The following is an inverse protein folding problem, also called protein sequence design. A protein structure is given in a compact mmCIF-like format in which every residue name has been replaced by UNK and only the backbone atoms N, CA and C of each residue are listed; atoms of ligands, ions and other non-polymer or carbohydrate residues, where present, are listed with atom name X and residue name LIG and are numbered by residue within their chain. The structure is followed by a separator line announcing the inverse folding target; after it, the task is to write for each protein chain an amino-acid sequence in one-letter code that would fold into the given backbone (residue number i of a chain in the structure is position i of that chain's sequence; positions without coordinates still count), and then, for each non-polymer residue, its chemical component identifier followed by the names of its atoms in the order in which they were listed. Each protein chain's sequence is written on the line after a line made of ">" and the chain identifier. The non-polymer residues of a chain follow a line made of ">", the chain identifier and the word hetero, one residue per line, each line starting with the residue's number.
data_IF_759536861026
#
_entry.id   IF_759536861026
#
_cell.length_a   1.000
_cell.length_b   1.000
_cell.length_c   1.000
_cell.angle_alpha   90.00
_cell.angle_beta   90.00
_cell.angle_gamma   90.00
#
_symmetry.space_group_name_H-M   'P 1'
#
loop_
_entity.id
_entity.type
_entity.pdbx_description
1 polymer ?
#
# COMPACT_ATOMS: atom_id res chain seq x y z
N UNK A 1 26.51 -5.80 -19.00
CA UNK A 1 25.90 -6.07 -17.10
C UNK A 1 24.34 -6.71 -17.58
N UNK A 2 24.30 -7.72 -16.61
CA UNK A 2 22.90 -8.33 -16.43
C UNK A 2 21.94 -8.36 -15.33
N UNK A 3 20.80 -8.07 -15.69
CA UNK A 3 19.91 -7.42 -14.44
C UNK A 3 19.01 -9.09 -14.15
N UNK A 4 19.09 -8.84 -12.94
CA UNK A 4 18.70 -10.14 -11.97
C UNK A 4 17.67 -8.99 -11.18
N UNK A 5 16.51 -10.15 -11.52
CA UNK A 5 15.04 -9.72 -10.74
C UNK A 5 14.80 -10.67 -9.64
N UNK A 6 14.46 -9.88 -8.37
CA UNK A 6 14.16 -11.12 -7.44
C UNK A 6 12.24 -11.03 -7.48
N UNK A 7 12.10 -12.19 -8.51
CA UNK A 7 10.00 -12.30 -8.91
C UNK A 7 9.84 -12.90 -7.65
N UNK A 8 10.50 -13.16 -6.61
CA UNK A 8 9.33 -13.79 -5.00
C UNK A 8 8.20 -13.17 -4.62
N UNK A 9 8.31 -11.68 -4.97
CA UNK A 9 7.17 -10.96 -4.67
C UNK A 9 5.72 -11.18 -4.90
N UNK A 10 5.34 -11.92 -5.07
CA UNK A 10 3.95 -12.42 -5.06
C UNK A 10 2.72 -12.52 -4.22
N UNK A 11 1.30 -12.45 -4.82
CA UNK A 11 0.24 -12.27 -3.96
C UNK A 11 -0.27 -11.00 -3.74
N UNK A 12 -1.54 -11.19 -3.22
CA UNK A 12 -2.52 -10.11 -3.16
C UNK A 12 -2.53 -8.93 -1.72
N UNK A 13 -1.34 -8.71 -1.86
CA UNK A 13 -0.90 -7.82 -1.02
C UNK A 13 -0.18 -6.56 -1.78
N UNK A 14 0.07 -5.44 -1.16
CA UNK A 14 0.57 -3.92 -2.09
C UNK A 14 2.43 -4.01 -2.57
N UNK A 15 3.33 -4.98 -1.84
CA UNK A 15 4.50 -5.15 -2.32
C UNK A 15 4.05 -6.17 -4.18
N UNK A 16 3.08 -7.15 -3.46
CA UNK A 16 3.14 -8.47 -4.23
C UNK A 16 1.97 -7.98 -5.89
N UNK A 17 1.15 -6.52 -5.50
CA UNK A 17 0.36 -6.14 -6.63
C UNK A 17 1.87 -5.33 -7.68
N UNK A 18 2.62 -4.21 -6.84
CA UNK A 18 3.25 -3.63 -7.37
C UNK A 18 4.69 -4.18 -8.07
N UNK A 19 4.92 -5.09 -7.62
CA UNK A 19 5.52 -6.19 -8.49
C UNK A 19 5.53 -6.86 -10.10
N UNK A 20 3.69 -7.02 -9.59
CA UNK A 20 3.54 -7.72 -10.54
C UNK A 20 2.62 -6.92 -11.67
N UNK A 21 2.70 -5.73 -11.19
CA UNK A 21 2.27 -4.60 -12.38
C UNK A 21 3.84 -3.81 -13.00
N UNK A 22 5.21 -3.59 -11.72
CA UNK A 22 5.79 -2.60 -13.06
C UNK A 22 6.79 -3.99 -13.14
N UNK A 23 7.40 -5.57 -12.78
CA UNK A 23 8.27 -6.26 -13.93
C UNK A 23 7.69 -6.45 -15.50
N UNK A 24 6.32 -6.78 -15.42
CA UNK A 24 6.36 -6.75 -17.31
C UNK A 24 6.76 -4.97 -17.83
N UNK A 25 6.46 -4.40 -17.10
CA UNK A 25 6.48 -3.00 -17.97
C UNK A 25 7.66 -2.24 -18.25
N UNK A 26 9.23 -2.77 -17.69
CA UNK A 26 10.37 -2.31 -17.38
C UNK A 26 10.67 -2.61 -19.09
N UNK A 27 11.75 -1.62 -18.87
CA UNK A 27 12.25 -1.33 -20.89
C UNK A 27 13.43 -2.05 -20.80
N UNK A 28 14.03 -2.57 -19.81
CA UNK A 28 14.97 -3.08 -20.31
C UNK A 28 14.99 -4.68 -19.94
N UNK A 29 16.30 -5.46 -20.69
CA UNK A 29 16.13 -6.95 -20.41
C UNK A 29 16.27 -7.31 -19.53
N UNK A 30 15.73 -8.10 -18.56
CA UNK A 30 15.93 -8.83 -17.26
C UNK A 30 15.39 -10.47 -17.01
N UNK A 31 16.63 -11.21 -16.28
CA UNK A 31 16.21 -12.69 -15.99
C UNK A 31 15.57 -12.52 -14.81
N UNK A 32 14.91 -13.72 -13.95
CA UNK A 32 14.93 -13.83 -12.66
C UNK A 32 15.68 -14.44 -11.89
N UNK A 33 15.69 -13.46 -10.34
CA UNK A 33 16.60 -14.04 -9.54
C UNK A 33 16.66 -15.54 -8.91
N UNK A 34 16.58 -16.67 -9.62
CA UNK A 34 16.15 -18.12 -8.82
C UNK A 34 16.61 -17.95 -7.65
N UNK A 35 16.25 -17.68 -6.01
CA UNK A 35 16.25 -17.72 -5.05
C UNK A 35 14.96 -19.17 -4.54
N UNK A 36 15.13 -19.97 -3.82
CA UNK A 36 14.45 -20.51 -2.72
C UNK A 36 13.72 -19.40 -1.66
N UNK A 37 12.58 -20.04 -1.25
CA UNK A 37 12.04 -19.81 -0.01
C UNK A 37 11.51 -18.12 0.10
N UNK A 38 11.18 -17.08 0.90
CA UNK A 38 10.26 -16.02 0.81
C UNK A 38 11.29 -14.73 1.27
N UNK A 39 11.46 -13.80 0.13
CA UNK A 39 11.87 -12.70 0.53
C UNK A 39 10.85 -11.90 1.75
N UNK A 40 10.13 -12.01 2.84
CA UNK A 40 9.52 -11.65 3.62
C UNK A 40 10.97 -12.09 5.09
N UNK A 41 11.83 -12.95 4.95
CA UNK A 41 12.03 -13.26 6.02
C UNK A 41 13.67 -12.69 6.18
N UNK A 42 14.26 -11.96 7.10
CA UNK A 42 15.09 -11.42 7.48
C UNK A 42 16.68 -12.45 6.99
N UNK A 43 16.44 -13.74 7.81
CA UNK A 43 17.25 -14.30 7.51
C UNK A 43 17.72 -14.93 6.08
N UNK A 44 16.83 -14.01 5.13
CA UNK A 44 17.18 -14.57 3.88
C UNK A 44 17.96 -13.20 3.01
N UNK A 45 18.72 -12.61 3.80
CA UNK A 45 19.78 -11.63 3.56
C UNK A 45 20.94 -12.45 3.13
N UNK A 46 21.15 -13.17 3.89
CA UNK A 46 22.39 -14.37 4.24
C UNK A 46 22.51 -15.48 3.00
N UNK A 47 21.41 -15.75 2.55
CA UNK A 47 21.70 -16.87 1.04
C UNK A 47 22.39 -16.53 0.20
N UNK A 48 23.18 -17.62 -0.28
CA UNK A 48 23.71 -18.00 -1.76
C UNK A 48 22.69 -16.79 -2.53
N UNK A 49 23.72 -16.05 -3.59
CA UNK A 49 22.81 -15.53 -4.69
C UNK A 49 23.60 -15.93 -5.99
N UNK A 50 24.55 -16.54 -6.36
CA UNK A 50 24.68 -17.60 -7.05
C UNK A 50 25.55 -16.26 -8.36
N UNK A 51 24.42 -16.48 -9.53
CA UNK A 51 24.80 -15.23 -10.53
C UNK A 51 25.03 -13.53 -10.01
N UNK A 52 24.18 -13.43 -8.98
CA UNK A 52 24.02 -12.05 -8.19
C UNK A 52 24.93 -11.45 -7.79
N UNK A 53 26.13 -12.33 -7.33
CA UNK A 53 27.34 -11.98 -7.08
C UNK A 53 28.71 -11.55 -8.01
N UNK A 54 28.17 -12.00 -8.77
CA UNK A 54 29.14 -11.65 -10.34
C UNK A 54 29.00 -10.28 -10.45
N UNK A 55 30.43 -9.48 -10.85
CA UNK A 55 30.70 -8.15 -10.77
C UNK A 55 29.65 -7.02 -11.94
N UNK A 56 29.45 -7.94 -12.88
CA UNK A 56 28.41 -6.99 -13.91
C UNK A 56 26.94 -7.18 -13.65
N UNK A 57 26.58 -7.89 -12.75
CA UNK A 57 25.50 -8.28 -11.83
C UNK A 57 24.87 -7.42 -11.04
N UNK A 58 23.54 -6.30 -11.39
CA UNK A 58 22.58 -5.76 -11.07
C UNK A 58 21.08 -6.47 -10.49
N UNK A 59 21.35 -6.49 -9.09
CA UNK A 59 19.87 -7.31 -8.65
C UNK A 59 18.67 -6.28 -8.58
N UNK A 60 17.65 -6.11 -8.83
CA UNK A 60 16.49 -5.59 -8.84
C UNK A 60 15.39 -6.16 -7.88
N UNK A 61 14.90 -5.38 -6.35
CA UNK A 61 13.93 -6.42 -5.71
C UNK A 61 12.63 -5.44 -5.75
N UNK A 62 11.81 -5.00 -6.12
CA UNK A 62 10.24 -4.78 -5.95
C UNK A 62 9.83 -4.58 -4.27
N UNK A 63 10.76 -5.03 -3.45
CA UNK A 63 10.44 -4.51 -2.42
C UNK A 63 12.05 -4.80 -1.35
N UNK A 64 11.42 -4.68 0.41
CA UNK A 64 12.50 -4.68 1.08
C UNK A 64 13.62 -6.09 1.11
N UNK A 65 13.84 -6.82 0.35
CA UNK A 65 14.22 -8.16 0.75
C UNK A 65 16.30 -7.49 0.00
N UNK A 66 17.04 -7.31 1.57
CA UNK A 66 18.27 -7.30 1.22
C UNK A 66 18.72 -8.33 0.35
N UNK A 67 19.93 -8.95 0.03
CA UNK A 67 20.89 -9.93 -0.23
C UNK A 67 22.42 -9.36 -0.29
N UNK A 68 22.72 -9.39 1.31
CA UNK A 68 24.04 -8.98 1.42
C UNK A 68 25.42 -9.53 0.63
N UNK A 69 25.38 -10.62 0.05
CA UNK A 69 26.06 -10.98 -0.81
C UNK A 69 26.10 -10.96 -1.94
N UNK A 70 24.83 -10.26 -2.95
CA UNK A 70 25.20 -9.36 -3.84
C UNK A 70 26.32 -8.23 -3.70
N UNK A 71 26.63 -8.30 -5.51
CA UNK A 71 27.33 -6.76 -5.39
C UNK A 71 26.49 -5.84 -5.35
N UNK A 72 25.64 -5.62 -6.27
CA UNK A 72 24.94 -4.46 -6.58
C UNK A 72 23.56 -4.51 -6.31
N UNK A 73 22.54 -4.23 -5.63
CA UNK A 73 21.34 -4.48 -5.30
C UNK A 73 20.76 -3.17 -5.15
N UNK A 74 19.77 -3.02 -5.81
CA UNK A 74 18.44 -1.55 -5.94
C UNK A 74 17.37 -2.08 -5.61
N UNK A 75 16.64 -2.00 -3.99
CA UNK A 75 15.62 -2.23 -3.52
C UNK A 75 14.73 -0.92 -3.49
N UNK A 76 13.44 -1.63 -3.59
CA UNK A 76 12.43 -0.46 -3.70
C UNK A 76 11.61 -0.69 -1.89
N UNK A 77 11.93 0.41 -1.25
CA UNK A 77 11.33 -0.15 -0.05
C UNK A 77 9.88 1.25 0.07
N UNK A 78 8.90 0.22 0.16
CA UNK A 78 7.51 0.78 0.31
C UNK A 78 7.11 1.79 1.51
N UNK A 79 7.76 1.44 2.49
CA UNK A 79 7.26 1.89 4.00
C UNK A 79 8.61 1.48 4.79
N UNK A 80 8.59 1.92 6.08
CA UNK A 80 9.46 1.64 7.09
C UNK A 80 8.09 1.29 8.28
N UNK A 81 7.29 0.89 8.20
CA UNK A 81 5.88 0.37 9.04
C UNK A 81 6.40 -0.62 10.04
N UNK A 82 7.24 -1.44 9.53
CA UNK A 82 7.94 -2.62 10.27
C UNK A 82 8.84 -2.17 11.38
N UNK A 83 9.63 -1.09 11.51
CA UNK A 83 10.17 -0.35 12.43
C UNK A 83 9.12 0.35 13.25
N UNK A 84 8.10 0.96 13.08
CA UNK A 84 7.09 1.61 14.18
C UNK A 84 6.22 0.50 14.56
N UNK A 85 5.84 -0.78 14.15
CA UNK A 85 4.45 -1.52 14.62
C UNK A 85 5.35 -2.17 16.18
N UNK A 86 4.48 -1.73 16.98
CA UNK A 86 4.77 -2.77 18.41
C UNK A 86 4.55 -4.45 18.34
N UNK A 87 5.35 -5.05 19.07
CA UNK A 87 5.53 -6.45 18.76
C UNK A 87 7.00 -7.58 19.23
N UNK A 88 6.86 -8.35 19.30
CA UNK A 88 8.19 -9.23 19.82
C UNK A 88 8.48 -9.47 18.22
N UNK A 89 8.49 -8.85 17.52
CA UNK A 89 9.17 -9.72 16.17
C UNK A 89 10.27 -7.54 15.91
N UNK A 90 9.79 -6.87 16.71
CA UNK A 90 10.14 -5.29 16.26
C UNK A 90 11.83 -5.30 15.96
N UNK A 91 12.69 -6.04 17.02
CA UNK A 91 14.13 -5.89 17.14
C UNK A 91 14.86 -6.72 15.42
N UNK A 92 13.71 -7.69 15.52
CA UNK A 92 14.54 -8.23 14.63
C UNK A 92 14.58 -7.52 13.17
N UNK A 93 13.27 -7.22 13.10
CA UNK A 93 13.38 -5.84 12.30
C UNK A 93 14.23 -4.59 12.17
N UNK A 94 14.24 -4.06 13.27
CA UNK A 94 14.99 -2.93 13.79
C UNK A 94 16.58 -3.34 13.46
N UNK A 95 17.03 -4.88 13.56
CA UNK A 95 18.06 -4.83 13.21
C UNK A 95 18.44 -5.32 11.71
N UNK A 96 17.79 -5.79 10.97
CA UNK A 96 17.49 -6.38 9.71
C UNK A 96 17.72 -5.24 8.53
N UNK A 97 16.77 -3.61 8.96
CA UNK A 97 16.71 -2.54 8.57
C UNK A 97 18.08 -1.64 8.76
N UNK A 98 18.58 -1.61 10.06
CA UNK A 98 19.87 -1.00 10.36
C UNK A 98 21.00 -1.97 10.26
N UNK A 99 21.05 -2.84 10.17
CA UNK A 99 22.24 -3.74 9.21
C UNK A 99 21.86 -3.76 7.61
N UNK A 100 21.92 -5.31 7.39
CA UNK A 100 21.82 -5.89 6.03
C UNK A 100 21.10 -4.30 4.69
N UNK A 101 19.61 -3.79 5.72
CA UNK A 101 18.93 -3.39 4.44
C UNK A 101 19.79 -1.78 4.12
N UNK A 102 19.99 -1.48 5.54
CA UNK A 102 20.93 -0.19 4.89
C UNK A 102 22.22 -0.15 4.38
N UNK A 103 23.15 -1.11 4.78
CA UNK A 103 23.91 -1.69 3.82
C UNK A 103 24.09 -1.65 2.19
N UNK A 104 22.77 -2.36 1.90
CA UNK A 104 22.44 -2.09 0.62
C UNK A 104 22.43 -1.20 -0.11
N UNK A 105 21.39 -0.48 0.41
CA UNK A 105 20.90 0.69 0.05
C UNK A 105 22.18 1.49 -0.16
N UNK A 106 23.29 1.97 0.78
CA UNK A 106 24.40 2.71 0.93
C UNK A 106 25.61 1.92 -0.17
N UNK A 107 25.92 0.82 -0.43
CA UNK A 107 26.43 0.47 -1.43
C UNK A 107 25.65 0.59 -3.02
N UNK A 108 24.60 0.30 -2.78
CA UNK A 108 23.59 1.08 -4.12
C UNK A 108 23.51 2.19 -4.82
N UNK A 109 23.83 3.48 -3.50
CA UNK A 109 24.08 4.91 -3.33
C UNK A 109 22.90 5.58 -3.65
N UNK A 110 21.48 4.67 -3.95
CA UNK A 110 20.10 4.58 -4.38
C UNK A 110 18.75 4.18 -3.96
N UNK A 111 18.25 4.33 -3.39
CA UNK A 111 17.33 3.72 -3.00
C UNK A 111 15.78 3.76 -3.54
N UNK A 112 14.99 3.57 -4.12
CA UNK A 112 13.57 3.50 -4.74
C UNK A 112 12.38 3.35 -3.79
N UNK A 113 11.02 4.45 -3.65
CA UNK A 113 10.60 4.55 -2.85
C UNK A 113 9.00 4.77 -3.91
N UNK A 114 7.77 4.92 -2.79
CA UNK A 114 6.37 4.76 -3.69
C UNK A 114 5.84 5.87 -3.28
N UNK A 115 6.30 7.10 -2.53
CA UNK A 115 5.86 7.93 -2.38
C UNK A 115 6.29 9.48 -1.56
N UNK A 116 6.26 10.41 -1.39
CA UNK A 116 6.68 11.61 -0.83
C UNK A 116 7.24 11.46 0.46
N UNK A 117 6.15 11.10 1.14
CA UNK A 117 5.50 10.11 2.71
C UNK A 117 6.84 9.38 3.18
N UNK A 118 6.90 8.27 2.54
CA UNK A 118 7.91 7.73 2.72
C UNK A 118 9.57 8.05 2.32
N UNK A 119 9.19 8.83 1.42
CA UNK A 119 10.83 9.52 0.46
C UNK A 119 11.47 10.26 1.77
N UNK A 120 10.66 10.94 2.53
CA UNK A 120 11.10 11.81 3.81
C UNK A 120 10.99 10.93 4.97
N UNK A 121 10.53 10.14 5.22
CA UNK A 121 10.78 9.07 6.24
C UNK A 121 12.22 7.68 5.94
N UNK A 122 12.58 7.97 4.77
CA UNK A 122 13.54 7.33 4.39
C UNK A 122 15.04 7.54 4.38
N UNK A 123 14.84 9.25 3.90
CA UNK A 123 15.89 10.20 4.12
C UNK A 123 16.40 10.24 5.64
N UNK A 124 15.30 10.29 6.78
CA UNK A 124 15.50 10.24 8.11
C UNK A 124 16.08 8.99 8.37
N UNK A 125 15.63 8.08 7.80
CA UNK A 125 16.52 6.71 8.82
C UNK A 125 17.68 6.11 7.73
N UNK A 126 17.61 6.70 6.73
CA UNK A 126 19.62 6.50 6.17
C UNK A 126 20.47 7.32 6.44
N UNK A 127 20.31 8.37 6.63
CA UNK A 127 21.14 9.58 7.70
C UNK A 127 22.67 9.29 7.03
N UNK A 128 22.27 9.16 5.24
CA UNK A 128 23.13 9.13 4.40
C UNK A 128 23.23 10.02 2.85
N UNK A 129 23.82 11.32 3.14
CA UNK A 129 22.86 12.22 2.13
C UNK A 129 23.65 11.72 0.72
N UNK A 130 24.66 11.09 0.99
CA UNK A 130 25.57 10.06 -0.76
C UNK A 130 24.20 9.27 -0.86
N UNK A 131 23.02 8.96 -0.42
CA UNK A 131 22.11 8.36 -0.66
C UNK A 131 20.90 9.14 -1.36
N UNK A 132 21.12 8.23 -2.93
CA UNK A 132 19.76 9.02 -3.33
C UNK A 132 18.33 8.45 -3.17
N UNK A 133 17.48 8.89 -2.97
CA UNK A 133 15.91 8.81 -2.58
C UNK A 133 15.07 9.10 -4.08
N UNK A 134 14.90 8.08 -4.36
CA UNK A 134 13.65 8.27 -5.68
C UNK A 134 12.26 7.84 -5.46
N UNK A 135 11.90 8.65 -5.72
CA UNK A 135 10.28 8.25 -5.62
C UNK A 135 9.75 7.81 -6.84
N UNK A 136 9.33 6.19 -7.28
CA UNK A 136 8.83 6.01 -8.33
C UNK A 136 7.82 6.15 -8.32
N UNK A 137 6.83 6.65 -7.38
CA UNK A 137 5.49 6.39 -7.56
C UNK A 137 4.43 4.96 -7.38
N UNK A 138 3.49 4.72 -7.36
CA UNK A 138 2.86 3.68 -7.76
C UNK A 138 1.79 3.85 -9.01
N UNK A 139 1.33 3.20 -9.60
CA UNK A 139 0.20 3.14 -10.52
C UNK A 139 -1.57 2.88 -10.25
N UNK A 140 -2.59 2.52 -10.86
CA UNK A 140 -3.48 2.31 -10.69
C UNK A 140 -4.77 1.42 -12.18
N UNK A 141 -4.55 -0.02 -11.51
CA UNK A 141 -5.37 -0.40 -12.29
C UNK A 141 -6.49 0.66 -13.48
N UNK A 142 -6.11 0.05 -14.87
CA UNK A 142 -7.04 0.55 -15.73
C UNK A 142 -8.55 0.31 -15.27
N UNK A 143 -9.01 -0.59 -14.79
CA UNK A 143 -10.24 -1.13 -14.05
C UNK A 143 -11.10 -0.01 -13.16
N UNK A 144 -10.03 1.01 -12.55
CA UNK A 144 -10.86 1.76 -11.43
C UNK A 144 -10.60 2.84 -11.88
N UNK A 145 -11.93 3.32 -12.99
CA UNK A 145 -12.07 4.28 -13.37
C UNK A 145 -13.47 4.93 -12.83
N UNK A 146 -14.39 6.30 -13.12
CA UNK A 146 -15.49 6.22 -13.37
C UNK A 146 -16.63 6.17 -14.56
N UNK A 147 -17.55 5.45 -13.94
CA UNK A 147 -18.87 5.16 -14.63
C UNK A 147 -20.03 5.86 -14.73
N UNK A 148 -20.34 6.29 -16.05
CA UNK A 148 -21.76 6.89 -15.67
C UNK A 148 -22.87 6.08 -15.25
N UNK A 149 -23.34 6.72 -14.55
CA UNK A 149 -24.80 6.14 -13.57
C UNK A 149 -24.98 5.73 -12.48
N UNK A 150 -23.23 5.50 -11.73
CA UNK A 150 -22.95 4.76 -10.65
C UNK A 150 -23.46 5.83 -9.21
N UNK A 151 -24.49 6.74 -9.93
CA UNK A 151 -24.61 7.76 -8.80
C UNK A 151 -25.96 7.78 -7.80
N UNK A 152 -26.89 6.94 -7.92
CA UNK A 152 -27.38 6.43 -6.95
C UNK A 152 -28.25 4.97 -6.40
N UNK A 153 -27.58 5.21 -5.50
CA UNK A 153 -27.84 3.36 -4.85
C UNK A 153 -29.41 4.33 -3.68
N UNK A 154 -30.23 3.49 -3.55
CA UNK A 154 -31.32 3.49 -2.87
C UNK A 154 -30.68 3.13 -1.86
N UNK A 155 -29.64 2.29 -1.09
CA UNK A 155 -29.42 1.63 0.00
C UNK A 155 -27.58 2.37 0.13
N UNK A 156 -26.94 3.46 0.55
CA UNK A 156 -26.00 4.26 0.27
C UNK A 156 -24.66 2.91 1.24
N UNK A 157 -23.83 3.21 1.28
CA UNK A 157 -22.68 2.38 1.81
C UNK A 157 -21.26 3.19 2.10
N UNK A 158 -20.64 3.25 3.36
CA UNK A 158 -19.31 2.96 3.19
C UNK A 158 -18.51 1.83 2.53
N UNK A 159 -17.24 1.82 2.04
CA UNK A 159 -16.26 1.03 1.51
C UNK A 159 -15.16 0.86 2.19
N UNK A 160 -15.04 -0.26 3.15
CA UNK A 160 -13.87 -0.30 3.86
C UNK A 160 -12.96 -1.56 2.73
N UNK A 161 -11.60 -1.36 2.56
CA UNK A 161 -10.60 -2.13 2.00
C UNK A 161 -9.42 -2.30 2.74
N UNK A 162 -9.10 -3.43 3.12
CA UNK A 162 -8.32 -4.24 3.91
C UNK A 162 -7.64 -5.09 4.79
N UNK A 163 -7.67 -4.88 5.97
CA UNK A 163 -7.37 -6.41 6.97
C UNK A 163 -7.64 -6.04 8.09
N UNK A 164 -7.33 -6.67 8.96
CA UNK A 164 -8.06 -6.83 10.78
C UNK A 164 -6.31 -6.11 11.45
N UNK A 165 -5.63 -5.43 10.71
CA UNK A 165 -4.51 -5.07 11.69
C UNK A 165 -4.46 -4.03 12.24
N UNK A 166 -4.05 -3.49 13.29
CA UNK A 166 -4.03 -2.86 14.21
C UNK A 166 -3.62 -1.54 13.55
N UNK A 167 -2.95 -1.47 12.53
CA UNK A 167 -2.72 -0.08 11.90
C UNK A 167 -4.17 0.42 10.71
N UNK A 168 -4.70 -0.59 10.52
CA UNK A 168 -5.95 -0.61 9.51
C UNK A 168 -7.20 -0.22 9.80
N UNK A 169 -6.89 0.10 11.64
CA UNK A 169 -8.29 0.49 12.58
C UNK A 169 -9.52 0.62 12.32
N UNK A 170 -9.93 -0.46 11.66
CA UNK A 170 -11.25 -1.12 11.58
C UNK A 170 -12.03 -0.75 12.43
N UNK A 171 -11.75 -1.13 13.32
CA UNK A 171 -12.50 -0.97 14.72
C UNK A 171 -12.69 0.07 15.36
N UNK A 172 -12.23 1.31 14.89
CA UNK A 172 -12.49 2.69 15.00
C UNK A 172 -14.02 2.72 14.38
N UNK A 173 -14.57 2.47 13.30
CA UNK A 173 -15.01 2.21 12.22
C UNK A 173 -16.22 1.81 12.56
N UNK A 174 -15.96 0.29 13.37
CA UNK A 174 -17.30 -0.39 14.00
C UNK A 174 -18.01 0.04 15.17
N UNK A 175 -16.90 1.07 15.71
CA UNK A 175 -17.48 1.92 17.20
C UNK A 175 -18.34 3.33 16.43
N UNK A 176 -17.76 3.60 15.16
CA UNK A 176 -18.47 5.16 14.48
C UNK A 176 -19.75 4.30 14.30
N UNK A 177 -20.65 3.19 14.19
CA UNK A 177 -21.27 2.41 13.48
C UNK A 177 -22.18 2.41 14.27
N UNK A 178 -21.73 2.40 15.97
CA UNK A 178 -23.04 2.11 17.20
C UNK A 178 -24.21 3.46 16.90
N UNK A 179 -23.07 4.77 16.49
CA UNK A 179 -23.93 6.10 16.80
C UNK A 179 -24.39 6.55 15.19
N UNK A 180 -23.29 5.92 14.38
CA UNK A 180 -24.00 6.29 12.70
C UNK A 180 -25.06 5.04 12.35
N UNK A 181 -26.19 5.12 12.89
CA UNK A 181 -27.00 4.31 12.71
C UNK A 181 -27.53 3.93 11.04
N UNK A 182 -28.16 4.77 10.34
CA UNK A 182 -28.19 5.06 9.08
C UNK A 182 -26.76 4.88 8.07
N UNK A 183 -25.62 4.47 9.01
CA UNK A 183 -24.89 4.08 8.00
C UNK A 183 -24.87 2.65 8.09
N UNK A 184 -24.49 1.97 6.59
CA UNK A 184 -23.93 0.80 6.04
C UNK A 184 -22.35 0.63 5.77
N UNK A 185 -21.77 -0.38 6.33
CA UNK A 185 -20.36 -0.66 5.98
C UNK A 185 -20.14 -2.16 4.89
N UNK A 186 -19.73 -1.95 3.70
CA UNK A 186 -19.39 -3.27 3.09
C UNK A 186 -17.76 -2.75 3.03
N UNK A 187 -17.47 -4.40 3.85
CA UNK A 187 -15.78 -4.73 4.21
C UNK A 187 -15.25 -5.37 3.60
N UNK A 188 -14.38 -5.06 2.37
CA UNK A 188 -13.56 -6.11 1.56
C UNK A 188 -12.28 -6.28 2.31
N UNK A 189 -12.02 -7.41 2.89
CA UNK A 189 -11.66 -8.35 3.54
C UNK A 189 -10.80 -9.58 3.44
N UNK A 190 -9.45 -9.98 3.70
CA UNK A 190 -9.13 -11.40 3.46
C UNK A 190 -10.18 -12.26 4.17
N UNK A 191 -10.73 -13.63 3.18
CA UNK A 191 -11.52 -14.41 4.13
C UNK A 191 -11.01 -15.12 5.10
N UNK A 192 -9.93 -15.42 5.28
CA UNK A 192 -9.27 -15.87 6.76
C UNK A 192 -9.14 -15.06 7.81
N UNK A 193 -9.84 -13.48 7.67
CA UNK A 193 -10.35 -12.65 8.54
C UNK A 193 -11.50 -12.46 8.97
N UNK A 194 -12.74 -13.15 8.20
CA UNK A 194 -13.78 -12.66 7.94
C UNK A 194 -14.45 -13.17 9.63
N UNK A 195 -14.17 -14.13 10.23
CA UNK A 195 -14.95 -14.81 11.68
C UNK A 195 -14.54 -13.94 12.77
N UNK A 196 -13.03 -13.48 12.53
CA UNK A 196 -12.58 -12.85 13.71
C UNK A 196 -13.29 -11.19 13.68
N UNK A 197 -13.39 -10.90 12.10
CA UNK A 197 -13.92 -9.51 11.99
C UNK A 197 -15.07 -9.19 12.60
N UNK A 198 -16.71 -10.30 12.10
CA UNK A 198 -17.60 -10.77 12.43
C UNK A 198 -17.98 -10.26 13.52
N UNK A 199 -16.51 -11.47 15.14
CA UNK A 199 -16.96 -11.56 16.11
C UNK A 199 -16.92 -9.82 16.37
N UNK A 200 -15.94 -9.04 15.72
CA UNK A 200 -16.31 -7.49 16.36
C UNK A 200 -17.52 -6.77 16.46
N UNK A 201 -17.68 -6.87 15.33
CA UNK A 201 -18.75 -6.01 14.62
C UNK A 201 -20.23 -6.77 15.47
N UNK A 202 -20.36 -8.35 15.86
CA UNK A 202 -21.66 -8.53 16.91
C UNK A 202 -20.96 -8.05 17.95
N UNK A 203 -20.05 -7.82 18.83
CA UNK A 203 -19.74 -7.21 20.00
C UNK A 203 -20.41 -6.10 20.23
N UNK A 204 -20.21 -5.31 19.17
CA UNK A 204 -21.14 -3.65 19.35
C UNK A 204 -21.87 -4.29 18.75
N UNK A 205 -22.82 -4.85 18.18
CA UNK A 205 -24.28 -5.08 18.26
C UNK A 205 -24.48 -3.74 16.40
N UNK A 206 -23.24 -4.12 15.69
CA UNK A 206 -24.00 -3.15 13.88
C UNK A 206 -23.33 -4.49 13.09
N UNK A 207 -23.19 -5.88 13.65
CA UNK A 207 -22.92 -6.56 12.32
C UNK A 207 -23.69 -6.90 11.45
N UNK A 208 -25.44 -6.84 11.46
CA UNK A 208 -26.27 -6.54 10.84
C UNK A 208 -26.30 -5.71 9.75
N UNK A 209 -25.56 -4.53 10.07
CA UNK A 209 -24.93 -3.44 8.68
C UNK A 209 -23.42 -3.99 8.58
N UNK A 210 -23.22 -4.50 8.45
CA UNK A 210 -21.63 -4.87 8.34
C UNK A 210 -21.85 -6.18 6.75
N UNK A 211 -21.88 -5.79 5.58
CA UNK A 211 -21.29 -6.95 4.32
C UNK A 211 -20.04 -7.23 4.36
N UNK A 212 -19.51 -8.51 4.90
CA UNK A 212 -17.98 -8.88 4.42
C UNK A 212 -18.06 -9.66 3.16
N UNK A 213 -16.94 -9.12 2.39
CA UNK A 213 -16.85 -9.70 1.24
C UNK A 213 -15.34 -9.94 1.16
N UNK A 214 -14.75 -10.91 0.15
CA UNK A 214 -13.45 -11.33 0.23
C UNK A 214 -13.54 -12.33 -1.46
N UNK A 215 -12.85 -12.37 -1.86
CA UNK A 215 -12.23 -12.82 -2.85
C UNK A 215 -12.47 -12.15 -4.30
N UNK A 216 -12.74 -10.76 -4.29
CA UNK A 216 -12.91 -10.31 -4.97
C UNK A 216 -12.20 -9.31 -6.33
N UNK A 217 -11.73 -9.51 -7.71
CA UNK A 217 -11.14 -9.09 -8.53
C UNK A 217 -11.37 -7.46 -9.19
N UNK A 218 -10.19 -7.25 -9.53
CA UNK A 218 -10.84 -5.53 -9.65
C UNK A 218 -11.38 -5.24 -10.19
N UNK A 219 -12.12 -5.66 -11.57
CA UNK A 219 -13.65 -5.54 -11.66
C UNK A 219 -14.98 -5.19 -10.68
N UNK A 220 -14.68 -6.14 -10.26
CA UNK A 220 -15.86 -5.94 -8.96
C UNK A 220 -15.56 -5.62 -7.46
N UNK A 221 -14.03 -4.66 -7.46
CA UNK A 221 -13.50 -4.24 -6.68
C UNK A 221 -13.73 -2.84 -6.48
N UNK A 222 -13.45 -2.66 -8.23
CA UNK A 222 -14.23 -1.27 -9.14
C UNK A 222 -15.79 -0.68 -9.00
N UNK A 223 -16.42 -1.89 -8.74
CA UNK A 223 -18.06 -1.50 -8.85
C UNK A 223 -18.18 -1.10 -7.51
N UNK A 224 -17.39 -1.86 -6.72
CA UNK A 224 -17.98 -1.70 -5.19
C UNK A 224 -17.35 -0.08 -4.73
N UNK A 225 -16.07 0.40 -5.20
CA UNK A 225 -15.90 1.72 -4.92
C UNK A 225 -16.94 2.31 -5.47
N UNK A 226 -17.40 2.43 -6.96
CA UNK A 226 -18.13 3.15 -7.87
C UNK A 226 -19.63 3.32 -7.01
N UNK A 227 -19.79 2.43 -6.52
CA UNK A 227 -21.39 1.93 -5.87
C UNK A 227 -21.12 2.88 -4.10
N UNK A 228 -20.12 3.12 -3.73
CA UNK A 228 -20.05 3.22 -2.35
C UNK A 228 -20.32 5.04 -2.34
N UNK A 229 -20.72 5.86 -1.13
CA UNK A 229 -20.76 6.85 -0.94
C UNK A 229 -19.52 7.50 -0.42
N UNK A 230 -18.25 6.99 -0.10
CA UNK A 230 -17.00 7.41 0.21
C UNK A 230 -16.56 6.04 0.59
N UNK A 231 -15.62 5.84 0.43
CA UNK A 231 -14.46 4.82 1.25
C UNK A 231 -13.67 5.76 2.52
N UNK A 232 -13.83 4.23 3.65
CA UNK A 232 -13.55 4.71 4.60
C UNK A 232 -12.21 4.49 4.81
N UNK A 233 -11.17 5.49 5.28
CA UNK A 233 -9.50 4.77 4.98
C UNK A 233 -9.01 5.07 6.94
N UNK A 234 -9.34 4.26 8.22
CA UNK A 234 -8.72 5.06 9.10
C UNK A 234 -7.27 4.93 9.25
N UNK A 235 -6.60 3.76 8.72
CA UNK A 235 -5.47 3.59 8.65
C UNK A 235 -4.53 4.64 9.58
N UNK A 236 -3.64 4.05 10.08
CA UNK A 236 -2.84 5.05 11.51
C UNK A 236 -1.50 4.99 10.42
N UNK A 237 -1.31 4.28 9.65
CA UNK A 237 0.27 4.17 8.78
C UNK A 237 -0.13 3.30 7.71
N UNK A 238 0.34 4.13 6.56
CA UNK A 238 0.32 3.51 4.97
C UNK A 238 1.81 3.91 4.45
N UNK A 239 1.97 2.97 3.88
CA UNK A 239 3.21 3.57 3.12
C UNK A 239 2.90 4.52 1.32
N UNK A 240 1.66 3.91 1.16
CA UNK A 240 0.99 4.50 0.30
C UNK A 240 -0.33 4.76 0.34
N UNK A 241 -1.35 3.84 0.11
CA UNK A 241 -2.82 4.09 0.21
C UNK A 241 -3.26 3.12 -0.85
N UNK A 242 -2.82 2.26 -1.69
CA UNK A 242 -3.61 1.98 -2.69
C UNK A 242 -5.33 2.04 -2.72
N UNK A 243 -5.89 1.79 -1.88
CA UNK A 243 -6.90 1.94 -1.18
C UNK A 243 -8.00 3.16 -1.87
N UNK A 244 -6.89 4.20 -1.32
CA UNK A 244 -8.02 5.23 -1.20
C UNK A 244 -7.35 6.26 -2.88
N UNK A 245 -5.89 5.75 -3.68
CA UNK A 245 -6.27 6.05 -5.06
C UNK A 245 -7.10 4.91 -6.20
N UNK A 246 -7.78 3.84 -5.49
CA UNK A 246 -8.57 2.89 -6.21
C UNK A 246 -9.87 3.97 -5.98
N UNK A 247 -10.45 4.08 -5.08
CA UNK A 247 -11.54 4.99 -4.67
C UNK A 247 -11.44 6.22 -5.82
N UNK A 248 -10.36 6.94 -5.05
CA UNK A 248 -10.72 8.29 -6.05
C UNK A 248 -10.22 8.39 -7.56
N UNK A 249 -9.91 7.53 -8.02
CA UNK A 249 -9.92 7.04 -9.52
C UNK A 249 -11.52 6.34 -9.78
N UNK A 250 -11.87 5.88 -9.03
CA UNK A 250 -13.57 5.89 -8.75
C UNK A 250 -14.22 6.66 -8.88
N UNK A 251 -13.97 8.11 -8.64
CA UNK A 251 -14.94 8.94 -8.56
C UNK A 251 -15.10 9.11 -7.24
N UNK A 252 -15.20 8.01 -6.35
CA UNK A 252 -15.10 8.23 -5.06
C UNK A 252 -14.62 8.34 -3.86
N UNK A 253 -15.08 9.56 -2.97
CA UNK A 253 -14.74 10.26 -2.29
C UNK A 253 -13.94 9.42 -0.56
N UNK A 254 -12.83 10.05 -0.27
CA UNK A 254 -12.24 8.75 0.61
C UNK A 254 -12.52 9.67 2.33
N UNK A 255 -12.86 9.23 3.30
CA UNK A 255 -12.87 9.83 4.84
C UNK A 255 -11.92 9.04 4.85
N UNK A 256 -10.57 9.90 5.81
CA UNK A 256 -9.57 9.69 5.91
C UNK A 256 -9.14 9.96 7.60
N UNK A 257 -8.34 9.68 8.10
CA UNK A 257 -7.40 10.34 9.42
C UNK A 257 -6.22 11.44 8.82
N UNK A 258 -6.29 12.19 8.92
CA UNK A 258 -5.49 13.95 8.82
C UNK A 258 -3.91 13.31 8.92
N UNK A 259 -3.45 12.56 9.78
CA UNK A 259 -1.87 12.21 10.18
C UNK A 259 -1.99 11.34 9.53
N UNK A 260 -2.37 10.29 8.62
CA UNK A 260 -2.11 9.34 7.89
C UNK A 260 -1.51 10.15 6.57
N UNK A 261 -0.15 10.89 6.53
CA UNK A 261 0.40 11.68 5.66
C UNK A 261 0.49 10.77 4.29
N UNK A 262 0.87 10.15 3.72
CA UNK A 262 0.69 9.40 2.77
C UNK A 262 -0.69 9.03 2.08
N UNK A 263 -1.53 8.76 3.08
CA UNK A 263 -3.02 8.74 2.03
C UNK A 263 -3.73 10.15 1.92
N UNK A 264 -3.10 11.19 2.95
CA UNK A 264 -3.50 12.72 2.90
C UNK A 264 -2.82 13.09 1.96
N UNK A 265 -1.44 12.87 1.00
CA UNK A 265 -0.72 13.16 0.22
C UNK A 265 -1.96 12.57 -1.14
N UNK A 266 -2.20 11.32 -0.99
CA UNK A 266 -3.06 10.77 -2.64
C UNK A 266 -4.56 11.60 -2.42
N UNK A 267 -5.14 12.06 -1.26
CA UNK A 267 -6.48 12.22 -1.62
C UNK A 267 -6.53 13.80 -1.88
N UNK A 268 -5.58 14.81 -1.54
CA UNK A 268 -5.69 15.92 -1.37
C UNK A 268 -7.12 16.39 -0.76
N UNK A 269 -7.88 17.04 -1.66
CA UNK A 269 -8.78 17.97 -1.44
C UNK A 269 -10.20 17.29 -1.99
N UNK A 270 -9.86 15.93 -2.20
CA UNK A 270 -11.06 14.51 -2.93
C UNK A 270 -11.56 13.82 -1.33
N UNK A 271 -11.13 13.99 -0.11
CA UNK A 271 -11.74 13.51 0.80
C UNK A 271 -12.52 14.34 1.64
N UNK A 272 -12.74 13.94 3.02
CA UNK A 272 -12.73 14.52 4.35
C UNK A 272 -11.95 13.79 5.36
N UNK A 273 -11.11 14.48 5.86
CA UNK A 273 -9.82 14.59 6.83
C UNK A 273 -11.10 14.12 8.34
N UNK A 274 -10.21 13.59 9.04
CA UNK A 274 -10.52 13.22 10.80
C UNK A 274 -9.51 13.67 11.30
N UNK A 275 -9.91 14.51 12.50
CA UNK A 275 -8.70 15.08 13.09
C UNK A 275 -7.89 14.01 14.05
N UNK A 276 -8.88 12.58 14.51
CA UNK A 276 -8.37 12.28 15.44
C UNK A 276 -8.69 10.32 15.19
N UNK A 277 -7.91 9.48 15.24
CA UNK A 277 -7.70 8.35 14.24
C UNK A 277 -8.47 7.61 15.62
N UNK A 278 -8.81 7.74 16.74
CA UNK A 278 -9.70 6.77 17.90
C UNK A 278 -11.00 7.91 18.06
N UNK A 279 -11.48 8.60 17.74
CA UNK A 279 -12.98 9.44 18.14
C UNK A 279 -13.84 8.57 17.47
N UNK A 280 -14.64 7.72 17.56
CA UNK A 280 -15.38 7.27 16.86
C UNK A 280 -16.88 7.88 16.76
N UNK A 281 -17.22 9.17 17.56
CA UNK A 281 -17.98 10.41 17.21
C UNK A 281 -17.95 10.78 15.90
N UNK A 282 -16.65 11.37 16.02
CA UNK A 282 -15.56 12.57 14.67
C UNK A 282 -16.17 11.35 13.11
N UNK A 283 -15.32 9.93 13.55
CA UNK A 283 -15.53 9.00 12.52
C UNK A 283 -17.07 9.57 12.36
N UNK A 284 -18.15 9.19 13.08
CA UNK A 284 -19.41 8.75 12.84
C UNK A 284 -20.36 9.85 12.12
N UNK A 285 -20.11 11.11 12.89
CA UNK A 285 -20.16 12.79 11.69
C UNK A 285 -19.63 12.47 10.40
N UNK A 286 -18.51 12.13 10.11
CA UNK A 286 -18.08 12.28 8.88
C UNK A 286 -18.69 10.74 7.93
N UNK A 287 -18.40 9.53 8.48
CA UNK A 287 -19.51 8.91 7.72
C UNK A 287 -21.14 9.31 7.61
N UNK A 288 -21.30 9.60 8.15
CA UNK A 288 -22.71 10.69 8.11
C UNK A 288 -23.09 11.54 7.58
N UNK A 289 -21.90 12.65 7.35
CA UNK A 289 -22.37 13.11 6.12
C UNK A 289 -21.74 13.16 4.81
N UNK A 290 -20.99 11.87 4.60
CA UNK A 290 -20.19 11.41 3.55
C UNK A 290 -21.60 10.56 2.58
N UNK A 291 -22.32 9.89 3.43
CA UNK A 291 -23.94 9.14 2.87
C UNK A 291 -24.98 10.02 2.63
N UNK A 292 -24.66 11.03 3.75
CA UNK A 292 -26.03 11.96 2.84
C UNK A 292 -25.27 12.85 1.64
N UNK A 293 -24.54 13.12 1.47
CA UNK A 293 -23.92 14.20 0.42
C UNK A 293 -23.55 13.25 -0.63
N UNK A 294 -23.46 11.69 -0.99
CA UNK A 294 -23.30 11.21 -2.12
C UNK A 294 -22.81 11.91 -3.33
N UNK A 295 -21.58 12.71 -2.84
CA UNK A 295 -20.55 13.80 -3.70
C UNK A 295 -19.57 12.44 -4.36
N UNK A 296 -19.28 13.00 -6.15
CA UNK A 296 -18.50 12.60 -6.46
C UNK A 296 -17.30 13.63 -6.85
N UNK A 297 -15.64 12.64 -7.08
CA UNK A 297 -14.64 13.59 -6.89
C UNK A 297 -14.34 13.35 -8.40
N UNK A 298 -13.35 14.22 -8.59
CA UNK A 298 -12.33 14.09 -9.89
C UNK A 298 -11.34 13.41 -9.93
N UNK A 299 -11.09 12.53 -10.44
CA UNK A 299 -9.74 11.20 -10.48
C UNK A 299 -8.69 12.13 -10.45
N UNK A 300 -7.72 12.04 -9.99
CA UNK A 300 -6.33 12.14 -10.00
C UNK A 300 -5.59 11.96 -11.29
N UNK A 301 -4.91 13.06 -11.91
CA UNK A 301 -3.87 12.20 -12.48
C UNK A 301 -2.27 11.82 -12.35
N UNK A 302 -1.72 11.01 -13.07
CA UNK A 302 -0.32 10.75 -13.28
C UNK A 302 0.05 9.39 -12.07
N UNK A 303 -0.74 8.86 -11.42
CA UNK A 303 -0.89 7.36 -11.06
C UNK A 303 -0.72 6.55 -12.01
N UNK A 304 0.34 6.14 -13.17
CA UNK A 304 0.29 5.36 -14.12
C UNK A 304 1.61 4.04 -13.66
N UNK A 305 1.38 2.83 -14.06
CA UNK A 305 2.68 1.92 -13.96
C UNK A 305 3.76 2.14 -14.69
N UNK A 306 3.49 2.58 -16.07
CA UNK A 306 4.23 2.90 -17.17
C UNK A 306 5.43 3.42 -16.41
N UNK A 307 4.91 4.76 -15.98
CA UNK A 307 5.42 6.15 -15.52
C UNK A 307 6.26 5.48 -14.62
N UNK A 308 5.79 4.36 -13.90
CA UNK A 308 6.73 4.24 -12.31
C UNK A 308 7.73 3.43 -12.52
N UNK A 309 7.55 1.93 -14.11
CA UNK A 309 8.14 1.20 -14.45
C UNK A 309 9.41 2.06 -15.28
N UNK A 310 9.08 3.03 -15.94
CA UNK A 310 9.91 3.55 -16.57
C UNK A 310 10.91 4.47 -15.21
N UNK A 311 10.82 5.65 -14.48
CA UNK A 311 11.91 5.62 -13.71
C UNK A 311 12.30 4.28 -12.85
N UNK A 312 12.06 3.58 -12.96
CA UNK A 312 13.05 2.08 -12.07
C UNK A 312 13.76 1.81 -13.11
N UNK A 313 13.51 1.54 -14.50
CA UNK A 313 14.14 1.22 -16.04
C UNK A 313 15.02 2.27 -16.15
N UNK A 314 15.13 3.44 -15.88
CA UNK A 314 16.23 4.97 -15.76
C UNK A 314 17.19 4.81 -14.36
N UNK A 315 16.60 4.52 -13.58
CA UNK A 315 17.38 4.58 -12.49
C UNK A 315 18.55 2.59 -12.29
N UNK A 316 17.84 1.83 -12.79
CA UNK A 316 18.91 0.91 -13.25
C UNK A 316 19.79 0.82 -14.06
N UNK A 317 19.29 1.63 -15.11
CA UNK A 317 20.05 2.02 -16.54
C UNK A 317 21.42 3.00 -15.91
N UNK A 318 21.22 4.03 -15.17
CA UNK A 318 22.06 4.60 -14.58
C UNK A 318 23.08 4.06 -13.31
N UNK A 319 22.51 2.80 -13.02
CA UNK A 319 23.19 2.22 -12.01
C UNK A 319 24.13 1.33 -13.07
N UNK A 320 23.81 1.07 -14.15
CA UNK A 320 24.65 0.07 -15.01
C UNK A 320 25.84 0.99 -15.77
N UNK A 321 25.66 2.14 -15.76
CA UNK A 321 26.60 3.24 -17.02
C UNK A 321 27.70 3.39 -15.53
#
# INVERSE_FOLDING_TARGET
>A
MTVLVDDRYRGAHGIGRYAAEVLPRLTLPWEPLHLGGTPFSPLDAFRSVGAAAAPDALVYSPGYGALVRARKQLLTLHDLIQLSSPGLGRWKFAAYYSGPVRDVVRRAGVVLTVSETSARALRSWVRDDDVEIVNAGNGCSDAFHPRAGSLQQSDPYVLFVGNGRAHKNLDVVLDALVSARDVRLVAVVPERETADLEARAARRLVDARVRWVSGVDDEKLADLYRGAAATVMPSTLEGFGLPALESIRCGTPVVHWAGCESVAEIVGDRGHAVDSPDDAHEWANALTEAVAAQRRVVPPRGYDWDRTAGIISETITRLLG
#
